data_IF_584124254432
#
_entry.id   IF_584124254432
#
_cell.length_a   1.000
_cell.length_b   1.000
_cell.length_c   1.000
_cell.angle_alpha   90.00
_cell.angle_beta   90.00
_cell.angle_gamma   90.00
#
_symmetry.space_group_name_H-M   'P 1'
#
loop_
_entity.id
_entity.type
_entity.pdbx_description
1 polymer ?
#
# COMPACT_ATOMS: atom_id res chain seq x y z
N UNK A 1 -16.88 -29.19 -36.23
CA UNK A 1 -18.02 -29.25 -35.97
C UNK A 1 -17.72 -29.75 -34.22
N UNK A 2 -17.16 -31.13 -34.08
CA UNK A 2 -17.57 -32.15 -33.00
C UNK A 2 -16.42 -31.36 -31.58
N UNK A 3 -15.21 -30.00 -32.17
CA UNK A 3 -15.12 -29.40 -31.12
C UNK A 3 -15.49 -28.11 -30.66
N UNK A 4 -16.57 -27.58 -31.01
CA UNK A 4 -17.47 -26.33 -30.63
C UNK A 4 -18.37 -27.37 -30.01
N UNK A 5 -18.89 -28.34 -30.03
CA UNK A 5 -20.12 -29.05 -29.05
C UNK A 5 -19.53 -29.47 -27.86
N UNK A 6 -18.33 -29.64 -27.64
CA UNK A 6 -17.78 -30.25 -26.49
C UNK A 6 -17.09 -28.73 -25.83
N UNK A 7 -16.79 -27.62 -26.39
CA UNK A 7 -17.07 -26.68 -25.40
C UNK A 7 -18.29 -25.84 -25.27
N UNK A 8 -19.03 -26.21 -25.94
CA UNK A 8 -20.52 -25.70 -25.25
C UNK A 8 -21.22 -26.60 -24.24
N UNK A 9 -20.75 -27.75 -24.59
CA UNK A 9 -21.26 -29.27 -22.79
C UNK A 9 -20.51 -28.43 -21.76
N UNK A 10 -18.77 -28.24 -21.78
CA UNK A 10 -18.33 -27.64 -20.66
C UNK A 10 -18.85 -26.15 -20.40
N UNK A 11 -19.33 -25.39 -20.66
CA UNK A 11 -19.83 -24.47 -20.01
C UNK A 11 -21.42 -24.85 -20.15
N UNK A 12 -21.94 -25.45 -20.06
CA UNK A 12 -23.33 -26.10 -19.43
C UNK A 12 -22.88 -26.25 -18.36
N UNK A 13 -22.02 -27.01 -18.25
CA UNK A 13 -21.91 -27.69 -16.59
C UNK A 13 -21.76 -26.31 -15.64
N UNK A 14 -21.21 -25.29 -15.82
CA UNK A 14 -21.21 -23.92 -14.74
C UNK A 14 -22.37 -23.22 -14.37
N UNK A 15 -23.67 -23.72 -15.37
CA UNK A 15 -24.98 -23.21 -15.44
C UNK A 15 -26.09 -23.80 -14.68
N UNK A 16 -26.77 -23.36 -13.08
CA UNK A 16 -27.29 -24.01 -12.35
C UNK A 16 -28.44 -24.84 -13.08
N UNK A 17 -29.12 -25.86 -12.42
CA UNK A 17 -30.60 -26.71 -12.95
C UNK A 17 -31.43 -25.77 -13.57
N UNK A 18 -31.79 -25.06 -12.93
CA UNK A 18 -32.53 -23.75 -13.08
C UNK A 18 -32.56 -23.10 -14.55
N UNK A 19 -31.06 -22.41 -14.70
CA UNK A 19 -30.74 -22.04 -16.31
C UNK A 19 -30.65 -22.93 -17.61
N UNK A 20 -30.33 -24.40 -16.96
CA UNK A 20 -30.17 -25.20 -17.94
C UNK A 20 -31.80 -25.46 -18.44
N UNK A 21 -32.47 -25.65 -17.65
CA UNK A 21 -34.03 -26.12 -17.74
C UNK A 21 -34.80 -24.74 -18.95
N UNK A 22 -34.25 -23.38 -18.32
CA UNK A 22 -34.85 -22.17 -18.71
C UNK A 22 -34.45 -22.36 -20.50
N UNK A 23 -32.70 -22.86 -20.28
CA UNK A 23 -33.08 -22.71 -22.22
C UNK A 23 -33.41 -23.70 -23.02
N UNK A 24 -33.37 -24.88 -22.16
CA UNK A 24 -34.26 -25.98 -22.76
C UNK A 24 -36.02 -25.32 -23.14
N UNK A 25 -36.17 -25.04 -22.40
CA UNK A 25 -37.70 -24.46 -22.64
C UNK A 25 -37.94 -23.62 -23.69
N UNK A 26 -36.55 -22.45 -23.48
CA UNK A 26 -36.82 -21.51 -24.55
C UNK A 26 -36.73 -22.13 -26.07
N UNK A 27 -35.57 -23.07 -26.60
CA UNK A 27 -35.08 -23.72 -27.32
C UNK A 27 -36.44 -24.37 -28.00
N UNK A 28 -36.96 -25.26 -27.36
CA UNK A 28 -38.10 -25.96 -27.69
C UNK A 28 -39.64 -25.10 -27.99
N UNK A 29 -39.48 -23.84 -27.46
CA UNK A 29 -40.74 -23.04 -27.91
C UNK A 29 -40.21 -22.48 -29.32
N UNK A 30 -39.37 -21.57 -29.17
CA UNK A 30 -38.81 -21.49 -30.82
C UNK A 30 -38.87 -22.57 -31.42
N UNK A 31 -38.70 -24.07 -31.59
CA UNK A 31 -39.09 -24.81 -32.40
C UNK A 31 -40.05 -25.10 -32.42
N UNK A 32 -41.13 -24.41 -31.41
CA UNK A 32 -42.85 -25.00 -31.61
C UNK A 32 -43.41 -23.64 -32.42
N UNK A 33 -42.73 -22.46 -32.34
CA UNK A 33 -43.20 -21.35 -33.34
C UNK A 33 -42.58 -21.17 -34.84
N UNK A 34 -41.30 -22.09 -35.00
CA UNK A 34 -40.88 -22.53 -36.56
C UNK A 34 -41.82 -22.97 -37.11
N UNK A 35 -42.44 -24.74 -36.27
CA UNK A 35 -43.11 -25.43 -37.06
C UNK A 35 -44.73 -24.69 -37.09
N UNK A 36 -45.43 -24.54 -36.03
CA UNK A 36 -46.46 -23.65 -36.29
C UNK A 36 -46.29 -22.27 -37.81
N UNK A 37 -45.67 -21.79 -37.50
CA UNK A 37 -45.27 -21.37 -38.85
C UNK A 37 -45.25 -21.63 -40.59
N UNK A 38 -44.77 -23.02 -40.64
CA UNK A 38 -44.69 -23.32 -41.83
C UNK A 38 -46.45 -24.58 -41.60
N UNK A 39 -46.90 -24.35 -41.05
CA UNK A 39 -48.35 -25.31 -41.06
C UNK A 39 -49.58 -24.22 -41.30
N UNK A 40 -48.85 -23.12 -41.48
CA UNK A 40 -50.30 -22.08 -41.74
C UNK A 40 -50.81 -22.02 -40.54
N UNK A 41 -50.61 -22.12 -39.58
CA UNK A 41 -51.56 -22.19 -37.60
C UNK A 41 -51.50 -20.58 -37.45
N UNK A 42 -51.83 -19.43 -38.09
CA UNK A 42 -51.13 -18.54 -37.88
C UNK A 42 -51.56 -17.79 -35.96
N UNK A 43 -52.56 -18.29 -35.79
CA UNK A 43 -53.07 -18.16 -34.64
C UNK A 43 -52.64 -19.10 -33.37
N UNK A 44 -51.77 -20.14 -33.68
CA UNK A 44 -50.81 -20.50 -32.99
C UNK A 44 -49.82 -20.66 -32.80
N UNK A 45 -48.85 -19.93 -33.71
CA UNK A 45 -47.51 -19.45 -34.00
C UNK A 45 -47.89 -17.82 -33.42
N UNK A 46 -48.72 -17.29 -33.08
CA UNK A 46 -48.80 -16.20 -32.43
C UNK A 46 -49.06 -16.20 -31.09
N UNK A 47 -49.36 -17.19 -30.39
CA UNK A 47 -49.87 -17.62 -28.99
C UNK A 47 -48.38 -17.89 -28.67
N UNK A 48 -47.88 -18.57 -29.49
CA UNK A 48 -46.47 -19.32 -29.09
C UNK A 48 -45.07 -18.41 -28.98
N UNK A 49 -45.44 -17.57 -30.04
CA UNK A 49 -44.62 -16.19 -29.90
C UNK A 49 -44.54 -15.22 -28.60
N UNK A 50 -46.17 -14.89 -28.18
CA UNK A 50 -46.44 -14.14 -27.12
C UNK A 50 -45.89 -14.88 -25.84
N UNK A 51 -45.61 -16.46 -25.75
CA UNK A 51 -44.82 -17.24 -24.29
C UNK A 51 -44.04 -17.16 -24.55
N UNK A 52 -42.78 -17.05 -25.46
CA UNK A 52 -41.89 -16.74 -25.76
C UNK A 52 -41.13 -15.24 -25.26
N UNK A 53 -41.86 -14.28 -25.32
CA UNK A 53 -41.69 -13.06 -25.39
C UNK A 53 -41.95 -13.53 -23.50
N UNK A 54 -42.75 -13.65 -23.39
CA UNK A 54 -42.90 -13.47 -21.61
C UNK A 54 -42.05 -13.93 -21.16
N UNK A 55 -41.89 -15.43 -21.10
CA UNK A 55 -40.48 -16.27 -21.04
C UNK A 55 -39.14 -15.29 -20.98
N UNK A 56 -38.98 -14.80 -22.26
CA UNK A 56 -37.98 -13.83 -21.95
C UNK A 56 -38.01 -12.73 -21.27
N UNK A 57 -38.98 -11.78 -21.29
CA UNK A 57 -38.82 -10.71 -20.16
C UNK A 57 -39.13 -11.13 -18.89
N UNK A 58 -39.68 -12.13 -18.20
CA UNK A 58 -39.43 -12.92 -16.54
C UNK A 58 -37.97 -13.26 -16.56
N UNK A 59 -37.16 -13.77 -17.43
CA UNK A 59 -35.80 -13.93 -17.62
C UNK A 59 -35.17 -12.85 -17.21
N UNK A 60 -35.26 -11.51 -18.14
CA UNK A 60 -35.02 -10.34 -17.89
C UNK A 60 -34.82 -9.75 -16.79
N UNK A 61 -36.32 -9.95 -16.43
CA UNK A 61 -36.83 -9.89 -14.88
C UNK A 61 -35.93 -10.20 -13.65
N UNK A 62 -36.15 -11.67 -13.76
CA UNK A 62 -35.16 -12.56 -12.83
C UNK A 62 -33.78 -12.03 -12.64
N UNK A 63 -32.63 -11.55 -13.84
CA UNK A 63 -31.78 -11.57 -13.79
C UNK A 63 -31.45 -9.79 -13.53
N UNK A 64 -32.15 -8.81 -13.70
CA UNK A 64 -32.18 -7.78 -13.29
C UNK A 64 -32.39 -7.53 -11.89
N UNK A 65 -33.00 -8.65 -11.16
CA UNK A 65 -33.30 -8.62 -9.65
C UNK A 65 -32.55 -9.42 -8.45
N UNK A 66 -31.47 -10.24 -9.81
CA UNK A 66 -30.34 -10.34 -9.11
C UNK A 66 -29.28 -9.99 -8.99
N UNK A 67 -29.41 -8.50 -10.17
CA UNK A 67 -28.48 -7.84 -10.21
C UNK A 67 -28.87 -6.98 -9.38
N UNK A 68 -29.91 -6.76 -9.24
CA UNK A 68 -30.00 -5.55 -7.85
C UNK A 68 -30.02 -5.85 -6.57
N UNK A 69 -30.02 -7.60 -6.28
CA UNK A 69 -29.65 -8.07 -5.30
C UNK A 69 -27.67 -7.67 -4.91
N UNK A 70 -27.04 -8.26 -6.24
CA UNK A 70 -25.44 -8.00 -6.00
C UNK A 70 -25.33 -6.48 -5.44
N UNK A 71 -26.11 -5.70 -6.60
CA UNK A 71 -26.21 -4.12 -6.00
C UNK A 71 -26.94 -3.15 -4.97
N UNK A 72 -27.67 -3.90 -4.40
CA UNK A 72 -28.04 -4.15 -2.36
C UNK A 72 -26.96 -4.67 -1.89
N UNK A 73 -26.00 -5.61 -2.24
CA UNK A 73 -24.70 -5.85 -1.50
C UNK A 73 -23.76 -4.55 -1.70
N UNK A 74 -23.69 -4.12 -2.66
CA UNK A 74 -23.00 -2.48 -3.14
C UNK A 74 -23.56 -1.57 -2.82
N UNK A 75 -24.92 -1.47 -2.20
CA UNK A 75 -25.99 -0.26 -1.55
C UNK A 75 -25.35 -0.45 -0.07
N UNK A 76 -24.88 -1.45 0.59
CA UNK A 76 -24.75 -1.60 2.07
C UNK A 76 -23.84 -0.62 2.62
N UNK A 77 -22.65 -0.27 1.34
CA UNK A 77 -21.61 0.66 1.73
C UNK A 77 -21.63 2.05 1.17
N UNK A 78 -22.80 1.79 0.48
CA UNK A 78 -23.52 3.33 0.19
C UNK A 78 -24.56 3.80 0.89
N UNK A 79 -25.23 2.98 1.40
CA UNK A 79 -26.48 3.56 2.67
C UNK A 79 -25.96 3.70 3.58
N UNK A 80 -24.95 3.38 4.16
CA UNK A 80 -23.85 3.89 5.25
C UNK A 80 -24.25 5.42 4.90
N UNK A 81 -23.85 6.04 3.79
CA UNK A 81 -23.78 7.43 4.06
C UNK A 81 -25.43 8.06 3.88
N UNK A 82 -26.43 7.59 3.35
CA UNK A 82 -27.66 7.81 3.19
C UNK A 82 -28.49 7.93 4.52
N UNK A 83 -28.32 6.74 5.34
CA UNK A 83 -28.20 6.44 6.97
C UNK A 83 -27.68 7.39 7.93
N UNK A 84 -26.36 7.73 7.53
CA UNK A 84 -25.70 8.93 8.44
C UNK A 84 -26.54 10.10 8.23
N UNK A 85 -26.52 10.52 6.69
CA UNK A 85 -26.98 11.89 6.68
C UNK A 85 -28.59 11.85 6.66
N UNK A 86 -29.13 10.87 6.64
CA UNK A 86 -30.51 11.31 7.71
C UNK A 86 -31.19 11.22 9.18
N UNK A 87 -29.34 10.33 9.72
CA UNK A 87 -29.69 10.42 10.90
C UNK A 87 -29.17 11.68 11.40
N UNK A 88 -28.14 12.56 10.93
CA UNK A 88 -27.63 13.71 10.90
C UNK A 88 -28.76 15.02 10.73
N UNK A 89 -29.54 14.64 9.71
CA UNK A 89 -30.62 15.79 9.21
C UNK A 89 -32.16 15.41 10.93
N UNK A 90 -32.16 14.45 11.10
CA UNK A 90 -32.89 14.20 12.02
C UNK A 90 -32.58 14.65 13.35
N UNK A 91 -31.12 14.36 13.90
CA UNK A 91 -30.76 14.82 15.13
C UNK A 91 -30.16 16.55 14.99
N UNK A 92 -30.25 16.78 13.74
CA UNK A 92 -30.71 18.25 14.10
C UNK A 92 -31.98 19.05 13.89
N UNK A 93 -32.65 18.54 13.34
CA UNK A 93 -33.97 19.14 13.37
C UNK A 93 -34.60 18.38 14.65
N UNK A 94 -34.20 17.66 15.53
CA UNK A 94 -34.38 17.14 16.67
C UNK A 94 -33.38 18.08 18.17
N UNK A 95 -32.65 18.72 17.66
CA UNK A 95 -31.65 19.99 18.63
C UNK A 95 -32.78 21.03 18.02
N UNK A 96 -32.85 21.29 16.97
CA UNK A 96 -33.41 22.75 16.36
C UNK A 96 -35.21 22.51 17.03
N UNK A 97 -36.01 21.45 17.53
CA UNK A 97 -37.07 21.57 18.58
C UNK A 97 -37.29 21.41 19.93
N UNK A 98 -35.48 21.28 20.15
CA UNK A 98 -35.46 21.32 22.31
C UNK A 98 -34.94 22.98 22.16
N UNK A 99 -35.39 23.72 20.99
CA UNK A 99 -34.88 25.34 21.48
C UNK A 99 -35.78 26.18 22.71
N UNK A 100 -35.78 25.44 23.83
CA UNK A 100 -36.51 25.90 25.05
C UNK A 100 -35.55 26.05 26.36
N UNK A 101 -34.21 25.46 26.23
CA UNK A 101 -33.74 26.34 28.06
C UNK A 101 -31.92 25.79 27.48
N UNK A 102 -31.38 26.47 28.25
CA UNK A 102 -29.80 26.48 28.34
C UNK A 102 -29.44 26.85 27.46
N UNK A 103 -28.35 27.88 27.09
CA UNK A 103 -27.78 28.69 26.40
C UNK A 103 -26.13 28.40 26.14
N UNK A 104 -25.46 27.89 27.04
CA UNK A 104 -23.97 27.66 27.61
C UNK A 104 -23.64 26.46 27.28
N UNK A 105 -24.32 24.83 27.57
CA UNK A 105 -23.96 23.82 26.87
C UNK A 105 -24.26 23.75 25.48
N UNK A 106 -24.91 24.28 24.91
CA UNK A 106 -25.00 24.19 23.50
C UNK A 106 -24.11 24.62 22.56
N UNK A 107 -22.97 25.62 22.97
CA UNK A 107 -21.79 25.85 22.26
C UNK A 107 -20.41 25.11 22.33
N UNK A 108 -20.21 24.83 23.52
CA UNK A 108 -19.45 23.50 23.86
C UNK A 108 -19.61 21.97 22.97
N UNK A 109 -21.37 22.13 23.15
CA UNK A 109 -21.36 20.58 22.00
C UNK A 109 -21.21 21.07 20.45
N UNK A 110 -21.84 22.10 19.95
CA UNK A 110 -21.61 22.42 18.81
C UNK A 110 -20.37 22.63 18.23
N UNK A 111 -19.01 23.23 18.90
CA UNK A 111 -17.99 22.99 18.42
C UNK A 111 -17.48 21.48 18.67
N UNK A 112 -18.12 20.54 19.64
CA UNK A 112 -17.55 18.77 19.83
C UNK A 112 -17.93 18.25 18.50
N UNK A 113 -18.96 19.08 17.87
CA UNK A 113 -19.90 18.04 16.55
C UNK A 113 -18.90 18.75 15.46
N UNK A 114 -18.66 20.35 15.70
CA UNK A 114 -18.50 20.40 14.60
C UNK A 114 -16.67 20.11 14.51
N UNK A 115 -15.73 20.08 15.59
CA UNK A 115 -14.58 19.19 15.41
C UNK A 115 -14.69 17.84 15.16
N UNK A 116 -16.08 16.93 15.16
CA UNK A 116 -15.96 15.77 14.72
C UNK A 116 -15.94 15.40 13.12
N UNK A 117 -17.20 16.51 12.87
CA UNK A 117 -17.40 16.97 10.98
C UNK A 117 -15.89 17.23 10.60
N UNK A 118 -15.12 18.23 11.23
CA UNK A 118 -14.03 18.34 10.27
C UNK A 118 -13.20 17.57 10.33
N UNK A 119 -13.02 16.44 11.66
CA UNK A 119 -11.66 15.29 11.27
C UNK A 119 -12.19 14.24 10.11
N UNK A 120 -13.81 14.38 10.53
CA UNK A 120 -14.58 13.20 9.15
C UNK A 120 -13.92 14.11 7.48
N UNK A 121 -14.53 15.43 7.91
CA UNK A 121 -14.62 15.55 6.21
C UNK A 121 -13.12 15.99 5.84
N UNK A 122 -12.07 16.26 7.04
CA UNK A 122 -10.66 16.33 6.83
C UNK A 122 -10.26 14.29 5.85
N UNK A 123 -10.71 13.49 7.15
CA UNK A 123 -10.16 12.01 6.56
C UNK A 123 -11.15 11.41 5.15
N UNK A 124 -12.10 11.99 4.72
CA UNK A 124 -13.31 11.35 3.34
C UNK A 124 -12.00 12.44 2.44
N UNK A 125 -11.59 13.90 2.81
CA UNK A 125 -10.71 14.20 1.43
C UNK A 125 -9.06 14.01 1.81
N UNK A 126 -8.88 13.18 2.64
CA UNK A 126 -7.72 12.89 2.29
C UNK A 126 -7.61 11.25 1.93
N UNK A 127 -8.32 10.62 1.97
CA UNK A 127 -8.68 9.06 1.27
C UNK A 127 -8.90 9.54 -0.32
N UNK A 128 -10.14 10.86 -0.73
CA UNK A 128 -10.07 11.18 -1.91
C UNK A 128 -8.88 11.12 -3.03
N UNK A 129 -7.67 11.91 -1.85
CA UNK A 129 -6.88 12.50 -3.01
C UNK A 129 -5.24 11.23 -2.54
N UNK A 130 -5.32 10.81 -1.41
CA UNK A 130 -4.42 9.33 -1.42
C UNK A 130 -4.53 8.10 -2.38
N UNK A 131 -6.11 7.88 -2.20
CA UNK A 131 -6.32 6.46 -3.46
C UNK A 131 -5.52 6.95 -4.88
N UNK A 132 -6.04 8.17 -5.39
CA UNK A 132 -5.78 8.09 -6.90
C UNK A 132 -3.33 8.19 -6.43
N UNK A 133 -3.20 9.09 -5.45
CA UNK A 133 -1.84 9.41 -6.00
C UNK A 133 -1.04 8.38 -5.59
N UNK A 134 -1.26 6.87 -4.55
CA UNK A 134 -0.90 5.59 -4.22
C UNK A 134 -1.16 4.93 -5.66
N UNK A 135 -2.31 4.88 -6.19
CA UNK A 135 -2.43 4.50 -7.53
C UNK A 135 -1.40 4.67 -8.73
N UNK A 136 -1.73 6.16 -9.20
CA UNK A 136 -1.00 6.94 -9.85
C UNK A 136 0.70 6.08 -9.65
N UNK A 137 1.33 6.19 -8.54
CA UNK A 137 2.64 5.56 -7.83
C UNK A 137 2.97 4.10 -8.25
N UNK A 138 1.82 3.22 -7.98
CA UNK A 138 1.81 1.72 -8.32
C UNK A 138 2.09 2.29 -9.85
N UNK A 139 1.10 2.76 -10.59
CA UNK A 139 1.52 2.48 -12.12
C UNK A 139 2.94 2.85 -12.95
N UNK A 140 3.36 3.87 -11.92
CA UNK A 140 4.72 4.24 -12.40
C UNK A 140 5.77 3.26 -12.10
N UNK A 141 5.44 2.81 -10.80
CA UNK A 141 6.54 1.52 -10.30
C UNK A 141 6.55 0.77 -11.28
N UNK A 142 5.57 -0.11 -12.45
CA UNK A 142 5.24 -1.21 -12.76
C UNK A 142 5.59 -0.25 -14.04
N UNK A 143 5.89 0.62 -14.87
CA UNK A 143 6.38 1.38 -15.75
C UNK A 143 7.62 0.95 -15.97
N UNK A 144 8.30 1.10 -15.33
CA UNK A 144 9.74 1.47 -15.04
C UNK A 144 10.34 -0.08 -14.88
N UNK A 145 10.09 -1.01 -14.68
CA UNK A 145 10.34 -2.18 -13.76
C UNK A 145 9.42 -3.37 -14.07
N UNK A 146 9.77 -4.67 -15.27
CA UNK A 146 9.29 -5.50 -15.18
C UNK A 146 9.84 -6.94 -14.53
N UNK A 147 8.65 -7.36 -13.35
CA UNK A 147 8.77 -8.37 -12.37
C UNK A 147 9.34 -9.49 -13.01
N UNK A 148 10.00 -10.45 -12.85
CA UNK A 148 10.77 -12.03 -13.06
C UNK A 148 9.79 -13.12 -12.71
N UNK A 149 8.98 -12.38 -11.06
CA UNK A 149 8.30 -13.14 -10.40
C UNK A 149 7.33 -12.48 -9.59
N UNK A 150 6.42 -12.71 -9.26
CA UNK A 150 5.31 -11.64 -8.56
C UNK A 150 5.72 -11.25 -7.55
N UNK A 151 5.48 -9.89 -7.38
CA UNK A 151 6.01 -8.58 -6.53
C UNK A 151 5.54 -8.81 -5.10
N UNK A 152 6.53 -8.93 -4.01
CA UNK A 152 5.81 -9.32 -2.35
C UNK A 152 4.35 -8.12 -2.07
N UNK A 153 3.63 -8.58 -1.58
CA UNK A 153 2.38 -7.74 -1.11
C UNK A 153 3.19 -6.73 -0.34
N UNK A 154 2.33 -5.48 -0.49
CA UNK A 154 3.08 -4.27 0.10
C UNK A 154 2.00 -4.43 1.37
N UNK A 155 1.91 -5.44 2.50
CA UNK A 155 1.28 -5.83 3.55
C UNK A 155 1.73 -4.54 4.21
N UNK A 156 1.23 -4.59 5.77
CA UNK A 156 1.47 -3.83 6.93
C UNK A 156 2.34 -2.64 7.34
N UNK A 157 3.67 -3.48 7.13
CA UNK A 157 4.74 -2.78 7.20
C UNK A 157 5.49 -2.69 5.97
N UNK A 158 5.04 -2.57 4.75
CA UNK A 158 5.69 -2.47 3.63
C UNK A 158 5.55 -0.61 3.23
N UNK A 159 6.67 -0.25 2.79
CA UNK A 159 6.28 1.10 2.53
C UNK A 159 5.32 1.08 1.32
N UNK A 160 4.50 2.51 1.74
CA UNK A 160 3.73 2.66 0.77
C UNK A 160 3.91 3.08 -0.78
N UNK A 161 3.38 2.81 -1.93
CA UNK A 161 4.15 2.87 -3.36
C UNK A 161 4.12 4.61 -3.64
N UNK A 162 4.03 5.66 -2.87
CA UNK A 162 4.75 7.08 -3.42
C UNK A 162 6.04 6.84 -2.69
N UNK A 163 5.99 6.58 -1.35
CA UNK A 163 6.97 6.78 -0.72
C UNK A 163 8.32 5.59 -1.88
N UNK A 164 8.33 4.29 -1.75
CA UNK A 164 8.53 3.51 -2.54
C UNK A 164 8.92 4.43 -4.00
N UNK A 165 8.09 4.52 -4.27
CA UNK A 165 8.16 5.47 -6.08
C UNK A 165 9.89 6.77 -6.04
N UNK A 166 9.61 7.27 -4.59
CA UNK A 166 10.64 8.52 -4.56
C UNK A 166 12.08 8.14 -4.10
N UNK A 167 11.88 6.59 -2.71
CA UNK A 167 13.08 5.99 -3.03
C UNK A 167 13.79 5.14 -4.23
N UNK A 168 13.65 4.99 -5.32
CA UNK A 168 14.15 4.31 -6.61
C UNK A 168 14.40 5.43 -7.36
N UNK A 169 13.32 6.74 -7.33
CA UNK A 169 14.53 7.70 -7.75
C UNK A 169 15.30 7.98 -7.31
N UNK A 170 15.30 8.24 -5.95
CA UNK A 170 16.81 8.46 -5.40
C UNK A 170 17.69 7.65 -5.87
N UNK A 171 18.14 6.27 -5.53
CA UNK A 171 18.26 5.34 -6.06
C UNK A 171 19.20 5.49 -7.71
N UNK A 172 17.90 5.43 -8.60
CA UNK A 172 18.22 5.86 -9.95
C UNK A 172 18.98 6.85 -10.19
N UNK A 173 19.19 8.02 -9.63
CA UNK A 173 19.54 9.14 -9.64
C UNK A 173 21.23 9.24 -9.11
N UNK A 174 21.22 8.87 -8.01
CA UNK A 174 22.30 8.79 -7.37
C UNK A 174 23.22 7.58 -7.52
N UNK A 175 22.49 7.04 -7.74
CA UNK A 175 23.90 5.47 -7.90
C UNK A 175 24.52 5.08 -7.10
N UNK A 176 24.08 4.65 -5.80
CA UNK A 176 25.25 4.33 -4.96
C UNK A 176 25.38 2.86 -4.97
N UNK A 177 26.82 2.56 -5.13
CA UNK A 177 27.41 1.50 -4.86
C UNK A 177 27.14 0.70 -3.80
N UNK A 178 26.79 0.86 -3.04
CA UNK A 178 26.13 -0.06 -1.65
C UNK A 178 25.13 0.87 -0.76
N UNK A 179 24.24 0.52 -0.80
CA UNK A 179 22.35 0.51 -0.38
C UNK A 179 22.80 -0.38 0.99
N UNK A 180 22.55 -0.05 2.01
CA UNK A 180 22.40 -1.01 3.78
C UNK A 180 20.90 -0.33 3.86
N UNK A 181 20.11 -0.85 4.40
CA UNK A 181 18.88 -1.05 4.45
C UNK A 181 18.22 -1.95 5.99
N UNK A 182 17.29 -1.34 7.12
CA UNK A 182 17.36 -1.82 8.13
C UNK A 182 15.92 -2.17 7.98
N UNK A 183 15.57 -3.17 8.41
CA UNK A 183 14.62 -3.79 7.67
C UNK A 183 14.13 -4.54 6.57
N UNK A 184 14.02 -5.84 6.25
CA UNK A 184 14.13 -6.25 5.12
C UNK A 184 12.76 -6.77 5.25
N UNK A 185 12.20 -6.60 3.12
CA UNK A 185 11.16 -7.50 2.64
C UNK A 185 10.76 -6.36 1.51
N UNK A 186 9.43 -6.12 1.29
CA UNK A 186 9.04 -5.77 -0.27
C UNK A 186 9.91 -4.55 -0.67
N UNK A 187 10.43 -3.35 -0.10
CA UNK A 187 11.33 -2.81 -0.18
C UNK A 187 12.70 -3.43 -0.66
N UNK A 188 13.46 -4.49 -0.26
CA UNK A 188 14.35 -4.88 -0.97
C UNK A 188 14.09 -5.46 -1.84
N UNK A 189 13.49 -5.90 -2.61
CA UNK A 189 13.39 -6.58 -4.37
C UNK A 189 12.81 -5.45 -5.29
N UNK A 190 12.04 -4.38 -4.47
CA UNK A 190 11.97 -2.84 -5.00
C UNK A 190 13.73 -2.84 -5.48
N UNK A 191 14.36 -2.62 -4.57
CA UNK A 191 15.48 -1.77 -4.41
C UNK A 191 16.96 -2.71 -5.45
N UNK A 192 16.58 -4.12 -4.98
CA UNK A 192 17.28 -4.46 -6.43
C UNK A 192 17.53 -4.81 -7.51
N UNK A 193 16.65 -4.73 -8.09
CA UNK A 193 15.86 -4.41 -9.18
C UNK A 193 16.43 -3.23 -9.73
N UNK A 194 16.27 -2.38 -9.22
CA UNK A 194 17.03 -1.04 -9.20
C UNK A 194 18.43 -0.64 -9.08
N UNK A 195 18.66 -1.79 -8.44
CA UNK A 195 20.48 -1.58 -8.23
C UNK A 195 21.51 -2.23 -9.45
N UNK A 196 20.35 -3.38 -9.80
CA UNK A 196 20.43 -4.29 -11.16
C UNK A 196 20.95 -3.61 -11.47
N UNK A 197 19.90 -2.51 -12.34
CA UNK A 197 20.16 -1.51 -13.31
C UNK A 197 20.95 -0.57 -13.59
N UNK A 198 21.16 0.43 -12.55
CA UNK A 198 22.25 1.27 -12.51
C UNK A 198 23.51 0.91 -11.91
N UNK A 199 23.54 -0.35 -11.32
CA UNK A 199 24.75 -0.78 -10.88
C UNK A 199 25.39 -0.79 -9.06
N UNK A 200 24.83 -1.36 -8.62
CA UNK A 200 25.17 -1.62 -6.86
C UNK A 200 25.05 -2.82 -6.33
N UNK A 201 24.78 -2.52 -5.08
CA UNK A 201 24.94 -4.03 -4.44
C UNK A 201 23.65 -3.26 -2.60
N UNK A 202 22.60 -4.50 -2.59
CA UNK A 202 21.90 -4.14 -1.29
C UNK A 202 22.56 -5.39 0.04
N UNK A 203 22.58 -4.73 0.92
CA UNK A 203 22.23 -5.50 2.07
C UNK A 203 20.91 -5.05 3.09
N UNK A 204 20.42 -6.09 3.01
CA UNK A 204 19.31 -5.79 4.24
C UNK A 204 19.72 -6.29 5.33
N UNK A 205 19.25 -6.07 6.50
CA UNK A 205 19.53 -6.45 7.88
C UNK A 205 17.40 -6.94 8.50
N UNK A 206 17.43 -7.96 9.22
CA UNK A 206 16.22 -8.43 9.73
C UNK A 206 16.60 -8.80 10.69
N UNK A 207 16.14 -8.45 11.73
CA UNK A 207 15.92 -8.90 13.33
C UNK A 207 14.69 -10.32 13.49
N UNK A 208 13.91 -10.80 11.90
CA UNK A 208 12.91 -11.69 12.43
C UNK A 208 13.74 -12.79 11.59
N UNK A 209 13.74 -13.87 11.70
CA UNK A 209 14.30 -14.61 11.09
C UNK A 209 13.34 -15.24 10.13
N UNK A 210 12.20 -15.68 10.13
CA UNK A 210 11.23 -16.07 9.48
C UNK A 210 11.14 -14.75 8.48
N UNK A 211 10.42 -13.53 8.98
CA UNK A 211 10.63 -12.67 7.78
C UNK A 211 12.13 -12.38 7.08
N UNK A 212 13.22 -12.44 7.50
CA UNK A 212 14.19 -12.74 6.36
C UNK A 212 14.77 -13.59 5.38
N UNK A 213 14.00 -15.04 5.60
CA UNK A 213 14.10 -15.97 5.10
C UNK A 213 12.58 -15.87 3.76
N UNK A 214 11.68 -15.48 3.93
CA UNK A 214 10.82 -14.92 3.37
C UNK A 214 10.96 -13.89 2.07
N UNK A 215 11.59 -12.98 2.75
CA UNK A 215 12.57 -12.03 1.65
C UNK A 215 13.54 -12.15 1.30
N UNK A 216 14.72 -13.34 1.44
CA UNK A 216 15.64 -13.83 0.65
C UNK A 216 14.86 -14.99 -0.47
N UNK A 217 13.47 -15.63 -0.11
CA UNK A 217 12.97 -16.33 -0.73
C UNK A 217 12.17 -15.95 -1.94
N UNK A 218 11.90 -14.50 -1.86
CA UNK A 218 11.31 -13.16 -2.76
C UNK A 218 12.78 -13.11 -3.68
N UNK A 219 13.96 -12.68 -3.26
CA UNK A 219 15.27 -12.57 -4.13
C UNK A 219 15.43 -13.47 -4.67
N UNK A 220 15.16 -14.70 -4.23
CA UNK A 220 15.49 -16.13 -5.34
C UNK A 220 14.49 -16.26 -6.41
N UNK A 221 13.60 -16.37 -6.17
CA UNK A 221 12.08 -16.08 -7.37
C UNK A 221 12.53 -15.04 -8.03
N UNK A 222 12.81 -13.72 -7.81
CA UNK A 222 13.21 -13.01 -8.72
C UNK A 222 14.71 -13.21 -9.58
N UNK A 223 15.16 -13.67 -8.98
CA UNK A 223 16.74 -13.84 -9.68
C UNK A 223 17.82 -12.62 -8.90
N UNK A 224 17.60 -12.28 -7.79
CA UNK A 224 18.33 -11.04 -7.61
C UNK A 224 19.11 -11.41 -6.41
N UNK A 225 19.36 -12.54 -6.22
CA UNK A 225 20.70 -12.95 -5.25
C UNK A 225 22.63 -12.92 -5.69
N UNK A 226 22.12 -12.05 -6.58
CA UNK A 226 23.53 -11.63 -6.99
C UNK A 226 23.58 -10.20 -6.77
N UNK A 227 22.89 -9.02 -6.18
CA UNK A 227 22.64 -8.15 -5.95
C UNK A 227 22.50 -7.54 -4.83
N UNK A 228 21.65 -8.80 -4.11
CA UNK A 228 20.84 -8.59 -2.70
C UNK A 228 21.19 -9.33 -2.09
N UNK A 229 21.42 -9.04 -0.84
CA UNK A 229 21.67 -10.07 0.19
C UNK A 229 20.79 -10.11 1.71
N UNK A 230 20.23 -10.56 2.07
CA UNK A 230 19.40 -10.16 3.92
C UNK A 230 20.25 -11.25 4.65
N UNK A 231 20.65 -10.29 6.08
CA UNK A 231 21.53 -10.78 6.58
C UNK A 231 20.31 -11.18 8.08
N UNK A 232 20.81 -12.34 8.66
CA UNK A 232 20.06 -12.25 9.59
C UNK A 232 20.79 -11.30 11.03
N UNK A 233 20.05 -10.28 11.81
CA UNK A 233 20.67 -9.44 12.67
C UNK A 233 19.73 -9.06 13.89
N UNK A 234 19.58 -10.22 14.82
CA UNK A 234 19.07 -10.47 15.65
C UNK A 234 18.68 -9.07 16.63
N UNK A 235 17.83 -8.72 17.43
CA UNK A 235 17.99 -7.35 18.08
C UNK A 235 18.97 -8.05 19.52
N UNK A 236 19.66 -7.46 20.13
CA UNK A 236 20.22 -7.38 21.08
C UNK A 236 20.76 -6.24 21.62
N UNK A 237 20.70 -5.97 22.85
CA UNK A 237 20.98 -4.75 23.74
C UNK A 237 22.55 -3.99 22.96
N UNK A 238 22.32 -2.84 22.47
CA UNK A 238 23.27 -1.68 22.21
C UNK A 238 23.38 -0.48 22.77
N UNK A 239 24.47 -0.26 23.79
CA UNK A 239 25.12 1.18 24.51
C UNK A 239 25.43 2.07 23.96
N UNK A 240 24.50 3.33 24.04
CA UNK A 240 24.77 4.46 22.91
C UNK A 240 24.62 5.66 24.41
N UNK A 241 25.54 5.92 24.94
CA UNK A 241 25.86 6.78 25.97
C UNK A 241 25.60 6.11 27.31
N UNK A 242 24.69 6.51 28.01
CA UNK A 242 23.96 6.11 29.31
C UNK A 242 22.71 5.08 29.12
N UNK A 243 22.03 5.04 27.73
CA UNK A 243 21.05 4.55 27.38
C UNK A 243 21.33 3.17 26.26
N UNK A 244 20.94 2.31 26.67
CA UNK A 244 20.70 0.48 26.26
C UNK A 244 19.61 0.62 25.05
N UNK A 245 19.57 0.60 24.17
CA UNK A 245 18.41 0.02 22.63
C UNK A 245 18.58 -1.15 22.36
N UNK A 246 17.60 -2.27 22.21
CA UNK A 246 17.13 -3.04 21.71
C UNK A 246 17.76 -2.90 20.15
N UNK A 247 18.39 -3.74 19.24
CA UNK A 247 19.23 -2.96 18.03
C UNK A 247 19.33 -4.25 17.38
N UNK A 248 19.86 -4.14 15.78
CA UNK A 248 20.41 -5.05 15.21
C UNK A 248 21.51 -5.43 15.97
N UNK A 249 21.73 -6.58 15.77
CA UNK A 249 23.30 -7.08 16.04
C UNK A 249 24.90 -6.70 15.35
N UNK A 250 25.61 -5.70 16.03
CA UNK A 250 26.35 -4.74 15.22
C UNK A 250 27.70 -5.93 14.23
N UNK A 251 27.77 -7.37 15.10
CA UNK A 251 28.12 -8.26 14.27
C UNK A 251 28.12 -7.93 12.42
N UNK A 252 26.90 -8.11 12.61
CA UNK A 252 26.17 -7.94 11.33
C UNK A 252 26.81 -6.64 10.20
N UNK A 253 27.20 -6.06 10.73
CA UNK A 253 27.54 -4.67 10.34
C UNK A 253 29.38 -4.79 9.95
N UNK A 254 30.13 -5.59 10.71
CA UNK A 254 31.48 -5.60 10.81
C UNK A 254 32.81 -5.59 9.30
N UNK A 255 32.04 -5.86 8.44
CA UNK A 255 32.66 -5.87 7.22
C UNK A 255 32.38 -4.92 6.03
N UNK A 256 31.10 -3.54 6.59
CA UNK A 256 30.63 -3.21 6.08
C UNK A 256 31.37 -1.31 6.24
N UNK A 257 31.93 -1.50 4.89
CA UNK A 257 32.63 0.04 5.02
C UNK A 257 31.99 1.01 3.59
N UNK A 258 31.83 2.38 3.33
CA UNK A 258 31.61 2.80 2.72
C UNK A 258 30.02 2.73 1.98
N UNK A 259 29.11 2.55 2.81
CA UNK A 259 27.70 2.92 2.78
C UNK A 259 27.20 3.98 2.45
N UNK A 260 27.12 4.50 0.97
CA UNK A 260 26.41 5.41 -0.17
C UNK A 260 24.86 6.02 0.34
N UNK A 261 24.30 4.80 0.47
CA UNK A 261 23.02 5.11 0.95
C UNK A 261 22.33 4.39 2.02
N UNK A 262 21.95 5.13 2.82
CA UNK A 262 21.10 4.26 4.48
C UNK A 262 19.44 4.49 4.33
N UNK A 263 18.73 3.11 4.35
CA UNK A 263 17.54 3.23 4.60
C UNK A 263 17.31 2.70 5.65
N UNK A 264 16.92 3.87 6.42
CA UNK A 264 16.22 3.54 8.30
C UNK A 264 14.49 3.46 8.16
N UNK A 265 14.26 2.00 7.69
CA UNK A 265 13.14 1.31 8.11
C UNK A 265 12.30 0.52 9.19
N UNK A 266 13.90 0.08 9.79
CA UNK A 266 13.38 -0.52 11.33
C UNK A 266 14.99 -0.45 12.19
N UNK A 267 14.70 -1.18 13.66
CA UNK A 267 13.37 -2.33 13.72
C UNK A 267 11.95 -1.54 13.93
N UNK A 268 11.24 -1.83 14.00
CA UNK A 268 9.45 -1.47 14.22
C UNK A 268 9.75 -0.75 15.64
N UNK A 269 8.69 0.71 15.38
CA UNK A 269 8.68 1.04 16.28
C UNK A 269 7.75 0.73 17.67
N UNK A 270 7.59 -0.79 17.72
CA UNK A 270 6.83 -1.56 18.69
C UNK A 270 7.98 -2.28 19.24
N UNK A 271 8.93 -2.13 19.00
CA UNK A 271 10.10 -2.65 19.51
C UNK A 271 10.75 -1.67 21.05
N UNK A 272 10.64 -0.74 20.79
CA UNK A 272 10.53 0.29 22.28
C UNK A 272 10.36 1.80 21.59
N UNK A 273 10.72 3.02 22.33
CA UNK A 273 10.65 4.03 22.15
C UNK A 273 12.20 4.48 21.59
N UNK A 274 12.07 5.81 20.61
CA UNK A 274 13.26 5.68 19.76
C UNK A 274 13.91 4.53 19.14
N UNK A 275 13.38 3.40 18.55
CA UNK A 275 14.00 2.30 18.48
C UNK A 275 14.89 2.60 17.08
N UNK A 276 14.41 3.18 15.94
CA UNK A 276 15.54 3.46 15.24
C UNK A 276 16.68 4.80 15.08
N UNK A 277 16.22 5.65 16.70
CA UNK A 277 17.48 6.42 17.01
C UNK A 277 19.18 5.73 16.86
N UNK A 278 19.78 5.12 17.09
CA UNK A 278 20.65 4.24 17.37
C UNK A 278 21.02 4.17 15.55
N UNK A 279 20.13 3.87 14.38
CA UNK A 279 20.65 3.69 13.45
C UNK A 279 21.84 4.82 12.81
N UNK A 280 21.87 5.97 12.93
CA UNK A 280 23.27 6.84 12.86
C UNK A 280 24.32 6.92 13.45
N UNK A 281 24.22 7.04 14.92
CA UNK A 281 25.54 7.25 16.03
C UNK A 281 25.99 5.18 15.63
N UNK A 282 25.41 4.10 15.31
CA UNK A 282 25.62 3.40 14.99
C UNK A 282 26.71 3.22 13.71
N UNK A 283 26.35 3.74 12.83
CA UNK A 283 26.76 3.35 11.43
C UNK A 283 27.19 4.60 10.47
N UNK A 284 27.49 5.52 11.33
CA UNK A 284 28.45 6.71 10.61
C UNK A 284 29.75 6.37 10.48
N UNK A 285 30.12 5.80 11.45
CA UNK A 285 31.74 5.69 10.94
C UNK A 285 31.94 4.62 10.00
N UNK A 286 30.62 3.72 9.43
CA UNK A 286 30.86 2.89 8.22
C UNK A 286 29.70 3.67 6.76
N UNK A 287 29.44 4.29 6.75
CA UNK A 287 29.02 5.78 5.90
C UNK A 287 30.06 5.88 4.92
N UNK A 288 30.12 5.99 3.34
CA UNK A 288 30.81 6.65 2.39
C UNK A 288 31.45 8.14 2.92
N UNK A 289 32.50 9.24 2.57
CA UNK A 289 32.30 10.36 2.31
C UNK A 289 31.48 11.42 1.99
N UNK A 290 30.99 10.82 1.50
CA UNK A 290 29.57 11.51 0.78
C UNK A 290 28.02 10.44 0.98
N UNK A 291 27.36 10.10 1.78
CA UNK A 291 25.97 9.40 2.12
C UNK A 291 24.97 10.74 1.99
N UNK A 292 23.64 9.11 1.74
CA UNK A 292 22.46 9.83 1.14
C UNK A 292 21.91 8.80 3.24
N UNK A 293 20.87 9.67 3.33
CA UNK A 293 20.61 8.48 4.51
C UNK A 293 18.88 9.34 4.37
N UNK A 294 18.01 7.81 4.11
CA UNK A 294 16.71 8.21 3.75
C UNK A 294 15.82 7.39 5.07
N UNK A 295 15.25 8.25 5.85
CA UNK A 295 14.33 7.69 7.15
C UNK A 295 12.95 7.33 6.93
N UNK A 296 12.26 6.15 7.17
CA UNK A 296 10.89 6.02 7.18
C UNK A 296 10.03 6.70 8.19
N UNK A 297 8.99 6.71 7.74
CA UNK A 297 7.60 7.42 9.05
C UNK A 297 8.26 8.53 9.80
N UNK A 298 8.91 9.73 9.35
CA UNK A 298 9.38 10.78 9.67
C UNK A 298 8.36 11.51 10.08
N UNK A 299 6.85 11.43 9.78
CA UNK A 299 5.71 12.29 10.40
C UNK A 299 5.45 11.70 11.79
N UNK A 300 6.13 10.75 12.48
CA UNK A 300 5.92 10.59 13.89
C UNK A 300 6.57 11.39 14.49
N UNK A 301 6.24 11.73 15.90
CA UNK A 301 7.00 12.47 16.52
C UNK A 301 8.26 12.41 16.88
N UNK A 302 8.30 10.77 17.45
CA UNK A 302 9.65 10.42 18.05
C UNK A 302 10.54 10.09 17.04
N UNK A 303 10.22 10.16 16.05
CA UNK A 303 11.14 9.67 14.30
C UNK A 303 12.14 11.18 14.27
N UNK A 304 10.94 12.00 14.01
CA UNK A 304 11.22 13.72 14.08
C UNK A 304 12.15 14.36 15.09
N UNK A 305 12.06 13.84 16.56
CA UNK A 305 13.09 14.04 17.48
C UNK A 305 14.36 13.20 17.52
N UNK A 306 14.03 12.05 16.63
CA UNK A 306 15.76 11.20 16.49
C UNK A 306 16.29 12.15 15.57
N UNK A 307 15.79 12.25 14.48
CA UNK A 307 16.55 12.72 13.37
C UNK A 307 16.86 14.52 13.78
N UNK A 308 16.23 15.54 14.78
CA UNK A 308 16.39 16.12 15.32
C UNK A 308 17.72 16.30 15.86
N UNK A 309 17.89 15.40 16.99
CA UNK A 309 18.98 15.20 17.65
C UNK A 309 19.84 14.42 16.76
N UNK A 310 19.96 14.17 15.75
CA UNK A 310 20.78 13.51 15.00
C UNK A 310 21.54 14.51 14.13
N UNK A 311 21.02 15.90 13.75
CA UNK A 311 21.17 17.07 13.06
C UNK A 311 21.86 18.05 13.89
N UNK A 312 21.88 17.84 16.01
CA UNK A 312 22.42 18.62 16.66
C UNK A 312 23.68 18.00 16.77
N UNK A 313 23.81 16.59 16.66
CA UNK A 313 24.87 15.73 17.26
C UNK A 313 26.11 15.50 16.75
N UNK A 314 25.57 15.31 14.81
CA UNK A 314 26.34 14.79 13.40
C UNK A 314 26.65 15.83 12.70
N UNK A 315 27.89 16.33 12.68
CA UNK A 315 28.94 16.99 11.69
C UNK A 315 28.73 16.93 10.18
N UNK A 316 28.08 17.49 9.81
CA UNK A 316 28.14 17.53 8.16
C UNK A 316 26.93 16.82 7.54
N UNK A 317 25.72 16.14 8.78
CA UNK A 317 24.55 15.78 8.52
C UNK A 317 23.86 17.25 8.23
N UNK A 318 22.87 17.07 6.79
CA UNK A 318 21.60 18.13 6.89
C UNK A 318 20.48 17.56 5.97
N UNK A 319 19.10 18.17 6.61
CA UNK A 319 18.01 17.84 5.81
C UNK A 319 17.86 18.41 4.56
N UNK A 320 17.63 17.13 3.47
CA UNK A 320 17.52 18.31 2.16
C UNK A 320 15.83 18.38 2.22
N UNK A 321 15.61 19.17 1.28
CA UNK A 321 13.94 19.12 0.60
C UNK A 321 13.24 18.24 0.77
N UNK A 322 11.82 18.04 0.77
CA UNK A 322 11.07 16.62 0.75
C UNK A 322 10.56 16.84 -0.93
N UNK A 323 10.53 15.86 -1.64
CA UNK A 323 10.04 16.14 -3.01
C UNK A 323 8.62 15.50 -3.02
N UNK A 324 8.51 13.96 -2.54
CA UNK A 324 7.27 13.47 -3.00
C UNK A 324 6.60 12.70 -2.12
N UNK A 325 7.33 11.56 -1.33
CA UNK A 325 6.87 10.75 -0.22
C UNK A 325 7.10 11.67 1.52
N UNK A 326 6.67 11.34 2.56
CA UNK A 326 6.92 11.01 4.18
C UNK A 326 8.21 10.88 4.37
N UNK A 327 9.08 10.08 3.66
CA UNK A 327 10.39 10.45 4.06
C UNK A 327 11.51 11.38 4.31
N UNK A 328 12.20 11.42 5.43
CA UNK A 328 13.04 12.40 5.58
C UNK A 328 14.31 12.10 4.74
N UNK A 329 14.99 12.69 3.98
CA UNK A 329 16.10 12.65 3.57
C UNK A 329 17.36 13.68 4.09
N UNK A 330 18.16 12.84 4.23
CA UNK A 330 19.36 14.01 4.56
C UNK A 330 20.63 13.23 3.85
N UNK A 331 21.56 14.50 3.76
CA UNK A 331 22.83 14.38 3.23
C UNK A 331 23.86 14.26 4.49
N UNK A 332 24.86 13.57 4.10
CA UNK A 332 26.00 13.72 4.95
C UNK A 332 27.14 13.96 4.58
N UNK A 333 27.87 14.50 4.50
CA UNK A 333 29.04 14.93 3.91
C UNK A 333 30.47 14.91 5.38
N UNK A 334 31.74 14.48 5.18
CA UNK A 334 32.49 13.84 6.36
C UNK A 334 33.57 14.51 6.33
N UNK A 335 33.76 15.75 4.89
CA UNK A 335 34.91 16.53 5.25
C UNK A 335 34.39 17.46 5.69
N UNK A 336 33.31 18.42 6.16
CA UNK A 336 32.91 19.04 6.95
C UNK A 336 33.11 19.13 8.24
N UNK A 337 33.20 17.62 8.86
CA UNK A 337 33.99 17.65 10.33
C UNK A 337 35.69 17.71 10.06
N UNK A 338 35.78 17.52 9.18
CA UNK A 338 37.45 17.91 9.45
C UNK A 338 37.91 19.48 9.21
N UNK A 339 36.95 19.93 8.46
CA UNK A 339 36.59 21.45 8.70
C UNK A 339 36.74 22.38 9.98
N UNK A 340 35.67 21.90 10.49
CA UNK A 340 35.33 22.38 11.71
C UNK A 340 36.29 21.79 13.34
N UNK A 341 36.91 20.50 12.65
CA UNK A 341 38.04 19.70 13.78
C UNK A 341 39.37 20.63 13.30
N UNK A 342 39.54 21.50 12.75
CA UNK A 342 40.82 22.08 12.20
C UNK A 342 40.69 23.89 13.08
N UNK A 343 39.43 24.39 13.05
CA UNK A 343 39.06 25.78 13.07
C UNK A 343 39.09 25.52 14.94
N UNK A 344 39.15 24.52 15.74
CA UNK A 344 38.58 24.45 16.81
C UNK A 344 40.34 24.37 17.72
N UNK A 345 40.98 24.24 17.51
CA UNK A 345 42.67 23.81 17.36
C UNK A 345 43.22 25.22 17.96
N UNK A 346 43.22 25.80 19.59
CA UNK A 346 43.79 27.04 19.62
C UNK A 346 45.44 26.48 19.67
N UNK A 347 46.03 27.94 19.06
CA UNK A 347 47.62 28.09 18.76
C UNK A 347 48.33 28.42 20.01
#
# INVERSE_FOLDING_TARGET
MVRKLRRLAGRARALGPLTIGAVVITSLLVAAVTVAAVYDAARIAVCLLALLLAVAVAGVLRVNLRLAGMRADRREIRDLRVVLDQTQRRVVSAVERQRLNTEDRHRELFDAVARVQRIADRGVRDLRFAVPREVEATVQLFQGLTPRAPMPSSGDFALNPTDLLELLFLVRTRRPRLVLELGSGTSTVWLAYVLEQVGGRLISLDHDPDYAARTRAALRAHGLTGVAEVRDAPLTPVELGERSFPWYDPAALDDLTGVDLLLVDGPPAAVGPDSRYPALPVLEPRLADRATIVFDDANRSDEQAAIENWLAAVDGLAREGELLGRHAVLSYDRSTRLTTATATAPR
#
